data_IF_058070833743
#
_entry.id   IF_058070833743
#
_cell.length_a   1.000
_cell.length_b   1.000
_cell.length_c   1.000
_cell.angle_alpha   90.00
_cell.angle_beta   90.00
_cell.angle_gamma   90.00
#
_symmetry.space_group_name_H-M   'P 1'
#
loop_
_entity.id
_entity.type
_entity.pdbx_description
1 polymer ?
#
# COMPACT_ATOMS: atom_id res chain seq x y z
N UNK A 1 46.80 -32.02 22.34
CA UNK A 1 47.59 -33.52 22.81
C UNK A 1 47.35 -34.17 22.38
N UNK A 2 48.25 -34.67 21.53
CA UNK A 2 48.27 -35.36 20.25
C UNK A 2 47.93 -36.99 20.33
N UNK A 3 47.06 -37.42 19.57
CA UNK A 3 47.41 -39.07 19.24
C UNK A 3 46.79 -39.50 17.97
N UNK A 4 47.95 -40.41 17.12
CA UNK A 4 47.81 -40.42 15.91
C UNK A 4 47.40 -41.92 14.84
N UNK A 5 47.48 -41.83 13.66
CA UNK A 5 46.36 -42.64 12.81
C UNK A 5 47.89 -43.78 12.42
N UNK A 6 46.73 -44.83 12.04
CA UNK A 6 47.93 -45.83 11.77
C UNK A 6 47.24 -47.80 11.82
N UNK A 7 46.82 -48.45 11.20
CA UNK A 7 47.00 -49.15 9.92
C UNK A 7 46.10 -50.52 9.97
N UNK A 8 46.04 -50.92 8.52
CA UNK A 8 45.30 -51.71 7.77
C UNK A 8 45.90 -53.44 8.35
N UNK A 9 44.71 -53.84 7.92
CA UNK A 9 44.88 -55.42 8.09
C UNK A 9 43.63 -55.73 6.71
N UNK A 10 44.21 -56.33 5.77
CA UNK A 10 43.22 -56.90 4.51
C UNK A 10 43.27 -58.81 5.13
N UNK A 11 41.91 -58.74 5.15
CA UNK A 11 41.69 -60.31 4.90
C UNK A 11 41.06 -61.05 3.56
N UNK A 12 41.41 -61.75 2.60
CA UNK A 12 41.53 -61.97 1.56
C UNK A 12 40.66 -63.50 1.55
N UNK A 13 39.68 -63.26 0.60
CA UNK A 13 39.17 -64.47 -0.65
C UNK A 13 38.77 -65.50 0.17
N UNK A 14 37.33 -66.04 -0.13
CA UNK A 14 37.01 -67.08 -1.29
C UNK A 14 35.34 -67.39 -1.79
N UNK A 15 35.20 -67.23 -2.53
CA UNK A 15 33.60 -67.27 -3.13
C UNK A 15 32.76 -68.41 -2.84
N UNK A 16 31.67 -68.43 -1.88
CA UNK A 16 30.61 -69.78 -2.27
C UNK A 16 29.35 -69.82 -3.20
N UNK A 17 29.18 -70.56 -4.14
CA UNK A 17 27.98 -70.76 -5.27
C UNK A 17 26.77 -70.29 -4.88
N UNK A 18 26.10 -70.17 -5.77
CA UNK A 18 24.86 -69.29 -5.92
C UNK A 18 24.11 -70.57 -5.77
N UNK A 19 22.89 -70.13 -5.21
CA UNK A 19 21.38 -71.43 -5.48
C UNK A 19 20.81 -70.35 -5.67
N UNK A 20 20.01 -70.56 -6.69
CA UNK A 20 19.11 -70.00 -7.66
C UNK A 20 17.28 -69.95 -6.83
N UNK A 21 16.63 -68.94 -6.55
CA UNK A 21 15.80 -69.25 -5.65
C UNK A 21 14.35 -67.91 -6.68
N UNK A 22 13.54 -69.21 -7.23
CA UNK A 22 12.57 -68.68 -7.68
C UNK A 22 11.53 -67.47 -7.81
N UNK A 23 11.15 -66.60 -8.53
CA UNK A 23 10.79 -65.52 -7.91
C UNK A 23 8.79 -65.99 -8.49
N UNK A 24 7.83 -65.41 -7.63
CA UNK A 24 6.65 -65.46 -7.82
C UNK A 24 5.84 -64.41 -8.51
N UNK A 25 5.08 -64.45 -9.68
CA UNK A 25 4.45 -63.45 -10.56
C UNK A 25 3.78 -62.90 -9.74
N UNK A 26 3.72 -61.65 -10.06
CA UNK A 26 2.41 -60.29 -9.82
C UNK A 26 1.29 -60.91 -10.63
N UNK A 27 0.09 -60.92 -9.86
CA UNK A 27 -1.29 -60.61 -10.92
C UNK A 27 -1.58 -59.38 -11.34
N UNK A 28 -1.69 -58.89 -12.08
CA UNK A 28 -2.18 -57.86 -13.16
C UNK A 28 -3.46 -57.35 -12.57
N UNK A 29 -4.06 -56.11 -11.92
CA UNK A 29 -4.98 -55.75 -11.83
C UNK A 29 -5.23 -54.37 -12.71
N UNK A 30 -5.34 -54.28 -13.93
CA UNK A 30 -6.24 -52.83 -14.71
C UNK A 30 -7.63 -52.30 -14.21
N UNK A 31 -7.65 -51.19 -13.38
CA UNK A 31 -8.71 -50.54 -13.49
C UNK A 31 -8.38 -49.04 -12.51
N UNK A 32 -8.87 -48.13 -13.47
CA UNK A 32 -8.61 -46.52 -12.04
C UNK A 32 -7.82 -45.45 -12.02
N UNK A 33 -7.14 -45.34 -13.44
CA UNK A 33 -6.63 -44.39 -14.05
C UNK A 33 -7.83 -42.87 -13.79
N UNK A 34 -7.44 -42.41 -12.54
CA UNK A 34 -8.26 -41.26 -11.59
C UNK A 34 -7.74 -39.85 -12.36
N UNK A 35 -8.44 -39.59 -13.54
CA UNK A 35 -8.09 -37.44 -14.37
C UNK A 35 -7.93 -37.40 -13.35
N UNK A 36 -6.66 -37.21 -12.92
CA UNK A 36 -6.22 -36.04 -11.94
C UNK A 36 -5.92 -34.68 -13.30
N UNK A 37 -7.61 -33.96 -13.46
CA UNK A 37 -7.10 -32.99 -14.35
C UNK A 37 -6.01 -31.93 -13.68
N UNK A 38 -5.13 -31.85 -13.20
CA UNK A 38 -3.72 -30.99 -13.38
C UNK A 38 -4.64 -29.94 -13.87
N UNK A 39 -4.71 -29.02 -12.58
CA UNK A 39 -5.13 -27.04 -12.66
C UNK A 39 -3.26 -27.23 -13.33
N UNK A 40 -3.47 -26.40 -14.68
CA UNK A 40 -2.02 -26.11 -15.09
C UNK A 40 -2.36 -24.67 -14.35
N UNK A 41 -1.31 -24.97 -12.93
CA UNK A 41 -0.49 -23.82 -12.67
C UNK A 41 0.17 -22.62 -13.76
N UNK A 42 -0.73 -21.85 -14.68
CA UNK A 42 0.31 -20.82 -15.28
C UNK A 42 0.68 -20.16 -13.99
N UNK A 43 2.03 -20.58 -14.08
CA UNK A 43 2.97 -19.79 -13.62
C UNK A 43 3.38 -18.52 -14.46
N UNK A 44 2.62 -17.66 -15.00
CA UNK A 44 3.23 -16.47 -15.55
C UNK A 44 3.85 -15.85 -14.05
N UNK A 45 5.60 -15.64 -15.10
CA UNK A 45 6.71 -15.05 -14.39
C UNK A 45 6.49 -13.66 -14.25
N UNK A 46 6.57 -13.77 -12.78
CA UNK A 46 6.33 -12.37 -12.10
C UNK A 46 5.42 -11.49 -11.49
N UNK A 47 4.48 -11.90 -11.54
CA UNK A 47 3.28 -11.34 -10.57
C UNK A 47 3.77 -10.66 -9.46
N UNK A 48 3.44 -9.11 -9.05
CA UNK A 48 3.73 -8.14 -8.10
C UNK A 48 3.29 -8.63 -6.50
N UNK A 49 2.40 -9.40 -6.78
CA UNK A 49 1.77 -10.23 -5.17
C UNK A 49 1.86 -11.72 -5.57
N UNK A 50 2.36 -12.52 -4.29
CA UNK A 50 2.10 -13.75 -4.39
C UNK A 50 0.72 -14.41 -4.04
N UNK A 51 0.17 -13.12 -3.22
CA UNK A 51 -1.16 -13.59 -2.80
C UNK A 51 -2.49 -13.24 -3.71
N UNK A 52 -2.37 -12.41 -4.49
CA UNK A 52 -3.12 -12.14 -5.18
C UNK A 52 -3.49 -13.01 -6.43
N UNK A 53 -4.71 -13.62 -6.72
CA UNK A 53 -5.67 -13.84 -8.29
C UNK A 53 -5.15 -13.06 -9.26
N UNK A 54 -4.68 -13.17 -10.13
CA UNK A 54 -5.31 -11.86 -11.53
C UNK A 54 -6.43 -12.01 -11.60
N UNK A 55 -7.01 -10.68 -12.10
CA UNK A 55 -7.93 -10.42 -12.81
C UNK A 55 -8.35 -10.91 -13.99
N UNK A 56 -9.29 -11.58 -14.44
CA UNK A 56 -9.47 -12.11 -16.11
C UNK A 56 -8.94 -11.04 -17.15
N UNK A 57 -8.66 -11.60 -18.38
CA UNK A 57 -8.51 -10.67 -19.26
C UNK A 57 -9.99 -9.67 -19.68
N UNK A 58 -10.94 -9.86 -19.12
CA UNK A 58 -12.07 -9.31 -19.57
C UNK A 58 -12.32 -8.37 -18.73
N UNK A 59 -10.77 -7.50 -17.50
CA UNK A 59 -11.56 -6.74 -16.80
C UNK A 59 -11.80 -5.20 -17.42
N UNK A 60 -12.94 -4.56 -16.72
CA UNK A 60 -13.35 -3.13 -16.75
C UNK A 60 -11.50 -2.65 -17.12
N UNK A 61 -11.53 -1.54 -18.04
CA UNK A 61 -10.68 -0.60 -18.27
C UNK A 61 -10.77 0.97 -18.16
N UNK A 62 -9.89 1.71 -17.67
CA UNK A 62 -10.26 2.89 -17.43
C UNK A 62 -10.81 3.46 -18.93
N UNK A 63 -10.50 3.41 -20.06
CA UNK A 63 -10.81 3.46 -21.14
C UNK A 63 -11.95 2.21 -22.26
N UNK A 64 -12.53 2.21 -22.70
CA UNK A 64 -13.81 1.82 -23.28
C UNK A 64 -13.10 1.32 -23.88
N UNK A 65 -12.88 -0.27 -25.00
CA UNK A 65 -12.50 -0.55 -26.22
C UNK A 65 -11.10 0.15 -26.28
N UNK A 66 -10.25 0.35 -25.27
CA UNK A 66 -8.74 0.07 -25.53
C UNK A 66 -8.26 -1.43 -25.51
N UNK A 67 -6.77 -1.28 -25.98
CA UNK A 67 -6.59 -2.70 -25.26
C UNK A 67 -5.18 -2.11 -24.18
N UNK A 68 -5.11 -3.06 -23.02
CA UNK A 68 -4.20 -2.62 -21.80
C UNK A 68 -2.73 -3.09 -22.33
N UNK A 69 -1.83 -2.04 -21.55
CA UNK A 69 -0.33 -2.67 -22.17
C UNK A 69 -0.27 -3.69 -21.71
N UNK A 70 0.70 -4.38 -22.04
CA UNK A 70 1.49 -5.73 -21.81
C UNK A 70 2.06 -6.02 -20.91
N UNK A 71 2.40 -5.02 -19.63
CA UNK A 71 2.79 -5.03 -18.39
C UNK A 71 2.04 -4.78 -17.44
N UNK A 72 0.66 -4.97 -17.72
CA UNK A 72 -0.89 -5.05 -16.54
C UNK A 72 -1.04 -6.30 -17.10
N UNK A 73 -1.33 -7.11 -16.69
CA UNK A 73 -1.96 -8.99 -16.54
C UNK A 73 -2.88 -8.55 -15.65
N UNK A 74 -3.73 -7.68 -15.26
CA UNK A 74 -4.61 -7.93 -13.56
C UNK A 74 -4.42 -8.54 -12.58
N UNK A 75 -2.70 -8.66 -12.28
CA UNK A 75 -2.33 -9.43 -11.11
C UNK A 75 -2.10 -8.31 -10.09
N UNK A 76 -2.68 -7.03 -10.20
CA UNK A 76 -2.42 -6.21 -9.22
C UNK A 76 -3.50 -5.56 -8.99
N UNK A 77 -3.71 -5.36 -8.20
CA UNK A 77 -5.19 -4.70 -7.02
C UNK A 77 -5.13 -3.16 -7.61
N UNK A 78 -6.26 -3.15 -8.24
CA UNK A 78 -6.59 -1.27 -8.92
C UNK A 78 -6.03 -1.59 -9.90
N UNK A 79 -5.75 -2.51 -11.19
CA UNK A 79 -5.56 -3.05 -12.63
C UNK A 79 -6.65 -2.10 -13.20
N UNK A 80 -6.45 -0.93 -14.07
CA UNK A 80 -7.87 -0.85 -15.04
C UNK A 80 -6.90 -0.55 -15.85
N UNK A 81 -5.45 -1.03 -16.48
CA UNK A 81 -4.81 -0.38 -17.79
C UNK A 81 -4.47 0.50 -18.18
N UNK A 82 -4.67 1.34 -16.82
CA UNK A 82 -4.06 2.88 -17.00
C UNK A 82 -2.81 3.42 -17.03
N UNK A 83 -2.03 3.56 -18.07
CA UNK A 83 -0.03 4.11 -18.19
C UNK A 83 -0.11 4.54 -19.17
N UNK A 84 -0.81 4.97 -19.52
CA UNK A 84 -0.73 5.89 -21.07
C UNK A 84 0.69 6.82 -21.04
N UNK A 85 1.33 6.93 -20.55
CA UNK A 85 3.28 7.49 -20.72
C UNK A 85 4.42 6.16 -20.43
N UNK A 86 3.40 4.83 -20.05
CA UNK A 86 4.24 3.59 -19.59
C UNK A 86 5.31 3.82 -19.04
N UNK A 87 5.24 4.63 -17.78
CA UNK A 87 5.96 5.00 -16.51
C UNK A 87 5.84 3.25 -15.56
N UNK A 88 5.41 2.66 -15.95
CA UNK A 88 5.58 1.15 -15.65
C UNK A 88 6.04 0.31 -16.02
N UNK A 89 6.78 0.63 -17.26
CA UNK A 89 6.98 -0.28 -18.53
C UNK A 89 8.03 -1.79 -18.23
N UNK A 90 9.06 -1.12 -16.58
CA UNK A 90 10.06 -1.68 -16.51
C UNK A 90 9.54 -2.90 -14.74
N UNK A 91 9.47 -3.74 -15.06
CA UNK A 91 8.88 -4.94 -13.84
C UNK A 91 9.18 -3.77 -12.32
N UNK A 92 10.66 -3.81 -12.36
CA UNK A 92 11.30 -3.19 -10.79
C UNK A 92 10.76 -2.02 -10.16
N UNK A 93 10.24 -0.69 -11.65
CA UNK A 93 9.98 0.34 -11.61
C UNK A 93 8.23 0.55 -10.97
N UNK A 94 7.25 -0.60 -12.04
CA UNK A 94 6.38 -0.97 -11.27
C UNK A 94 6.20 -1.95 -9.69
N UNK A 95 6.56 -2.39 -9.51
CA UNK A 95 6.99 -2.62 -7.81
C UNK A 95 7.13 -1.34 -7.03
N UNK A 96 8.03 -0.52 -7.30
CA UNK A 96 8.16 0.70 -6.81
C UNK A 96 7.07 1.64 -7.14
N UNK A 97 6.71 2.00 -7.96
CA UNK A 97 5.62 2.58 -7.91
C UNK A 97 3.97 1.81 -7.36
N UNK A 98 3.65 0.60 -7.39
CA UNK A 98 2.57 -0.01 -6.19
C UNK A 98 2.87 0.27 -5.20
N UNK A 99 3.85 0.00 -4.40
CA UNK A 99 4.41 0.07 -3.22
C UNK A 99 4.75 2.03 -2.65
N UNK A 100 4.73 2.96 -3.93
CA UNK A 100 4.37 4.59 -3.75
C UNK A 100 3.31 4.55 -3.58
N UNK A 101 2.05 4.25 -4.41
CA UNK A 101 0.75 4.82 -4.73
C UNK A 101 -0.15 3.77 -3.27
N UNK A 102 0.58 2.40 -2.66
CA UNK A 102 0.04 2.42 -1.27
C UNK A 102 0.37 3.32 -0.27
N UNK A 103 1.44 3.75 -0.16
CA UNK A 103 2.12 4.17 1.02
C UNK A 103 0.99 5.80 0.68
N UNK A 104 1.03 6.63 -0.52
CA UNK A 104 0.46 8.22 -0.70
C UNK A 104 -1.28 8.04 -0.70
N UNK A 105 -1.70 6.38 -0.88
CA UNK A 105 -2.97 5.76 -0.52
C UNK A 105 -3.54 6.24 0.87
N UNK A 106 -2.33 5.59 1.57
CA UNK A 106 -2.68 5.56 3.61
C UNK A 106 -2.60 6.61 3.87
N UNK A 107 -1.29 7.41 3.53
CA UNK A 107 -1.36 8.77 3.91
C UNK A 107 -2.29 9.88 3.70
N UNK A 108 -3.14 10.05 2.46
CA UNK A 108 -4.17 10.61 1.70
C UNK A 108 -5.40 10.08 2.89
N UNK A 109 -5.95 8.94 3.14
CA UNK A 109 -7.09 8.60 3.69
C UNK A 109 -6.92 9.11 5.05
N UNK A 110 -5.43 9.08 6.01
CA UNK A 110 -5.70 9.29 6.98
C UNK A 110 -5.52 11.24 7.07
N UNK A 111 -4.69 11.83 5.84
CA UNK A 111 -4.84 13.12 6.25
C UNK A 111 -6.67 13.64 5.63
N UNK A 112 -7.32 13.35 4.95
CA UNK A 112 -8.29 13.48 4.75
C UNK A 112 -9.89 13.46 5.79
N UNK A 113 -9.50 12.16 6.41
CA UNK A 113 -10.06 11.71 7.40
C UNK A 113 -9.99 13.09 8.77
N UNK A 114 -8.46 13.01 9.26
CA UNK A 114 -7.95 14.55 10.02
C UNK A 114 -8.59 15.58 9.62
N UNK A 115 -9.12 16.28 8.49
CA UNK A 115 -9.49 17.60 7.86
C UNK A 115 -10.51 17.24 8.44
N UNK A 116 -11.63 16.34 7.94
CA UNK A 116 -12.99 16.50 7.50
C UNK A 116 -13.59 16.07 8.91
N UNK A 117 -12.91 15.30 9.46
CA UNK A 117 -13.96 14.71 11.03
C UNK A 117 -13.85 16.10 12.06
N UNK A 118 -12.04 16.89 11.94
CA UNK A 118 -12.65 17.61 13.29
C UNK A 118 -13.53 19.11 12.83
N UNK A 119 -13.85 19.35 11.05
CA UNK A 119 -14.25 20.49 10.95
C UNK A 119 -15.76 20.03 11.51
N UNK A 120 -15.99 18.90 10.68
CA UNK A 120 -17.51 18.13 11.30
C UNK A 120 -17.75 18.61 12.36
N UNK A 121 -16.69 17.73 13.64
CA UNK A 121 -16.68 18.27 14.67
C UNK A 121 -16.90 19.61 15.41
N UNK A 122 -16.58 20.06 14.74
CA UNK A 122 -16.23 21.86 15.06
C UNK A 122 -17.90 22.28 14.61
N UNK A 123 -18.53 22.38 13.56
CA UNK A 123 -19.62 22.37 13.20
C UNK A 123 -20.69 21.89 14.10
N UNK A 124 -20.65 20.76 14.70
CA UNK A 124 -21.52 20.20 15.63
C UNK A 124 -21.35 21.05 17.06
N UNK A 125 -20.49 21.65 17.20
CA UNK A 125 -20.47 22.38 18.46
C UNK A 125 -19.46 21.61 19.51
N UNK A 126 -18.70 20.03 19.20
CA UNK A 126 -17.88 19.96 20.10
C UNK A 126 -16.34 20.15 19.91
N UNK A 127 -16.02 21.16 19.52
CA UNK A 127 -15.02 21.50 19.24
C UNK A 127 -15.08 22.85 18.77
N UNK A 128 -13.71 23.99 18.96
CA UNK A 128 -14.29 25.34 18.74
C UNK A 128 -12.77 25.47 18.19
N UNK A 129 -12.73 26.86 17.34
CA UNK A 129 -11.78 27.59 15.95
C UNK A 129 -10.59 26.08 15.80
N UNK A 130 -11.54 25.48 14.42
CA UNK A 130 -10.59 24.52 14.22
C UNK A 130 -10.16 24.74 12.55
N UNK A 131 -8.95 24.80 12.37
CA UNK A 131 -7.89 25.18 11.05
C UNK A 131 -7.12 24.45 11.04
N UNK A 132 -7.52 23.31 9.58
CA UNK A 132 -6.47 22.57 9.11
C UNK A 132 -5.12 23.14 8.70
N UNK A 133 -5.29 24.10 7.68
CA UNK A 133 -4.29 25.25 7.38
C UNK A 133 -3.28 25.52 8.42
N UNK A 134 -4.61 26.38 9.26
CA UNK A 134 -3.16 27.07 10.37
C UNK A 134 -2.33 26.20 11.52
N UNK A 135 -3.19 25.22 12.01
CA UNK A 135 -2.97 24.10 12.42
C UNK A 135 -1.33 24.52 12.70
N UNK A 136 -0.47 23.99 11.69
CA UNK A 136 0.87 23.89 12.00
C UNK A 136 1.86 25.48 12.99
N UNK A 137 0.67 26.64 12.57
CA UNK A 137 1.57 28.11 13.23
C UNK A 137 0.63 27.88 15.11
N UNK A 138 -0.26 26.99 15.29
CA UNK A 138 -0.17 26.95 16.83
C UNK A 138 0.77 26.49 17.66
N UNK A 139 0.68 27.31 18.82
CA UNK A 139 1.28 26.79 19.96
C UNK A 139 1.02 25.62 20.72
N UNK A 140 2.52 24.63 20.25
CA UNK A 140 2.05 23.23 21.72
C UNK A 140 2.86 23.55 22.61
N UNK A 141 3.10 21.91 23.69
CA UNK A 141 3.81 22.22 24.36
C UNK A 141 4.90 22.06 24.36
N UNK A 142 5.61 21.94 22.95
CA UNK A 142 6.80 21.52 22.94
C UNK A 142 7.13 22.36 21.41
N UNK A 143 7.93 23.39 21.33
CA UNK A 143 8.90 24.18 19.94
C UNK A 143 8.59 23.00 18.62
N UNK A 144 8.06 23.23 17.72
CA UNK A 144 8.13 22.75 16.04
C UNK A 144 8.82 22.41 15.52
N UNK A 145 10.00 22.57 16.44
CA UNK A 145 11.76 22.04 15.86
C UNK A 145 11.99 20.42 16.49
N UNK A 146 11.67 20.83 17.84
CA UNK A 146 11.75 19.19 18.99
C UNK A 146 10.56 18.18 17.84
N UNK A 147 9.20 18.75 17.94
CA UNK A 147 8.24 18.14 17.67
C UNK A 147 8.82 17.49 15.74
N UNK A 148 9.49 18.24 15.18
CA UNK A 148 9.63 17.51 13.88
C UNK A 148 10.72 16.53 14.26
N UNK A 149 11.77 16.93 14.74
CA UNK A 149 13.09 16.12 14.74
C UNK A 149 12.46 14.34 15.71
N UNK A 150 12.01 14.66 16.31
CA UNK A 150 10.93 13.73 17.49
C UNK A 150 9.99 12.81 15.83
N UNK A 151 9.40 13.29 15.21
CA UNK A 151 9.08 12.78 14.37
C UNK A 151 9.42 12.24 13.23
N UNK A 152 10.44 12.82 12.81
CA UNK A 152 12.00 12.36 11.56
C UNK A 152 12.37 11.30 12.15
N UNK A 153 12.78 11.14 13.62
CA UNK A 153 13.45 10.02 14.23
C UNK A 153 12.72 8.97 14.22
N UNK A 154 11.04 8.93 14.34
CA UNK A 154 10.03 7.57 14.92
C UNK A 154 9.77 7.78 13.42
N UNK A 155 9.11 7.99 12.72
CA UNK A 155 9.09 7.84 10.80
C UNK A 155 10.25 7.50 10.05
N UNK A 156 11.41 7.98 10.27
CA UNK A 156 12.85 7.66 10.29
C UNK A 156 13.29 6.26 10.46
N UNK A 157 12.47 5.58 11.66
CA UNK A 157 12.84 3.96 12.18
C UNK A 157 12.11 3.15 11.58
N UNK A 158 10.10 3.65 11.28
CA UNK A 158 9.28 2.61 10.58
C UNK A 158 9.60 2.59 9.31
N UNK A 159 9.90 3.90 8.65
CA UNK A 159 10.21 4.26 7.20
C UNK A 159 11.76 3.41 6.66
N UNK A 160 12.29 3.24 7.82
CA UNK A 160 13.79 2.49 7.74
C UNK A 160 13.42 1.02 7.31
N UNK A 161 12.46 0.60 8.20
CA UNK A 161 12.70 -0.57 8.43
C UNK A 161 11.66 -1.25 6.88
N UNK A 162 10.95 -0.18 6.63
CA UNK A 162 9.79 -0.23 5.60
C UNK A 162 11.04 -0.72 4.16
N UNK A 163 11.51 0.08 4.46
CA UNK A 163 12.63 0.22 3.31
C UNK A 163 13.57 -1.02 3.35
N UNK A 164 13.70 -1.35 4.11
CA UNK A 164 14.76 -2.55 4.46
C UNK A 164 13.66 -3.61 3.83
N UNK A 165 12.48 -4.12 3.83
CA UNK A 165 11.68 -5.02 3.68
C UNK A 165 11.50 -4.44 2.32
N UNK A 166 11.53 -3.66 1.47
CA UNK A 166 11.04 -3.35 0.41
C UNK A 166 12.52 -4.12 -0.42
N UNK A 167 13.52 -3.81 0.15
CA UNK A 167 14.79 -4.32 -0.46
C UNK A 167 15.47 -5.75 -0.50
N UNK A 168 14.94 -6.04 0.49
CA UNK A 168 15.31 -7.85 0.98
C UNK A 168 13.75 -8.63 1.72
N UNK A 169 13.08 -8.55 0.88
CA UNK A 169 11.42 -9.23 1.29
C UNK A 169 11.71 -10.31 2.60
N UNK A 170 11.12 -10.10 3.84
CA UNK A 170 11.47 -10.64 4.48
C UNK A 170 12.87 -10.76 6.04
N UNK A 171 13.39 -9.78 5.90
CA UNK A 171 14.57 -9.33 6.46
C UNK A 171 13.71 -8.99 7.83
N UNK A 172 12.70 -7.97 7.51
CA UNK A 172 12.15 -7.18 8.90
C UNK A 172 11.13 -8.23 9.11
N UNK A 173 11.44 -9.45 10.55
CA UNK A 173 10.70 -9.94 11.50
C UNK A 173 9.01 -9.14 11.86
N UNK A 174 7.99 -9.01 11.08
CA UNK A 174 6.98 -8.55 12.41
C UNK A 174 6.37 -8.86 13.67
N UNK A 175 6.51 -10.14 13.68
CA UNK A 175 6.36 -11.18 14.60
C UNK A 175 7.28 -11.87 15.26
N UNK A 176 7.28 -12.15 16.65
CA UNK A 176 8.58 -12.87 17.34
C UNK A 176 8.55 -14.03 17.30
N UNK A 177 9.84 -14.27 16.58
CA UNK A 177 9.94 -15.86 16.26
C UNK A 177 9.39 -16.82 17.08
N UNK A 178 8.25 -17.20 17.19
CA UNK A 178 7.98 -18.53 17.52
C UNK A 178 8.78 -19.33 16.85
N UNK A 179 9.37 -20.48 17.86
CA UNK A 179 10.08 -21.92 17.31
C UNK A 179 8.45 -22.81 17.09
N UNK A 180 7.62 -22.28 17.29
CA UNK A 180 6.59 -23.43 16.93
C UNK A 180 5.79 -23.29 15.93
N UNK A 181 5.99 -22.13 15.15
CA UNK A 181 5.22 -21.53 13.85
C UNK A 181 6.27 -20.82 12.81
N UNK A 182 6.02 -21.43 11.67
CA UNK A 182 6.77 -20.67 10.55
C UNK A 182 6.08 -19.56 10.41
N UNK A 183 6.52 -18.23 10.26
CA UNK A 183 5.97 -16.88 10.00
C UNK A 183 5.32 -17.20 8.58
N UNK A 184 4.37 -16.46 8.13
CA UNK A 184 3.80 -16.75 6.70
C UNK A 184 4.66 -15.45 5.95
N UNK A 185 5.18 -15.69 4.85
CA UNK A 185 6.08 -14.58 3.81
C UNK A 185 5.29 -13.88 3.69
N UNK A 186 4.98 -12.04 4.27
CA UNK A 186 4.40 -11.53 3.77
C UNK A 186 4.69 -10.99 2.30
N UNK A 187 3.37 -10.26 1.76
CA UNK A 187 3.75 -9.76 0.16
C UNK A 187 4.53 -8.41 1.18
N UNK A 188 5.36 -7.70 0.26
CA UNK A 188 5.98 -6.64 0.65
C UNK A 188 4.70 -5.42 1.01
N UNK A 189 4.50 -4.31 1.33
CA UNK A 189 3.55 -3.58 1.41
C UNK A 189 2.34 -3.63 2.58
N UNK A 190 2.31 -5.39 2.73
CA UNK A 190 1.47 -5.83 3.22
C UNK A 190 1.85 -6.78 4.80
N UNK A 191 2.39 -5.72 6.04
CA UNK A 191 3.02 -6.24 6.55
C UNK A 191 2.15 -7.72 7.73
N UNK A 192 1.37 -7.24 7.70
CA UNK A 192 0.08 -8.54 8.54
C UNK A 192 0.96 -8.31 9.88
N UNK A 193 0.62 -9.59 11.26
CA UNK A 193 1.03 -9.95 12.04
C UNK A 193 0.09 -8.73 12.97
N UNK A 194 -0.01 -9.42 14.36
CA UNK A 194 -0.55 -9.09 14.93
C UNK A 194 -0.84 -7.67 15.55
N UNK A 195 0.17 -7.32 15.08
CA UNK A 195 0.12 -5.26 15.13
C UNK A 195 -0.53 -4.80 14.08
N UNK A 196 -0.21 -5.14 13.03
CA UNK A 196 -0.99 -4.36 11.79
C UNK A 196 -2.30 -5.40 11.29
N UNK A 197 -2.66 -6.42 11.50
CA UNK A 197 -3.31 -6.99 11.00
C UNK A 197 -4.28 -8.26 12.73
N UNK A 198 -4.01 -7.73 13.46
CA UNK A 198 -5.15 -8.58 14.36
C UNK A 198 -5.87 -9.49 14.20
N UNK A 199 -6.83 -8.61 13.32
CA UNK A 199 -8.08 -9.40 13.01
C UNK A 199 -7.75 -10.67 11.49
N UNK A 200 -6.67 -10.70 11.44
CA UNK A 200 -6.13 -11.74 10.32
C UNK A 200 -7.05 -11.49 8.95
N UNK A 201 -7.34 -10.52 8.92
CA UNK A 201 -8.33 -10.50 7.28
C UNK A 201 -7.63 -10.06 6.32
N UNK A 202 -6.36 -9.58 6.34
CA UNK A 202 -5.19 -9.68 5.37
C UNK A 202 -4.69 -10.65 5.00
N UNK A 203 -5.13 -11.97 5.94
CA UNK A 203 -4.81 -13.20 5.23
C UNK A 203 -5.78 -14.43 5.02
N UNK A 204 -5.61 -14.76 4.06
CA UNK A 204 -7.29 -15.69 3.29
C UNK A 204 -7.33 -16.35 2.14
N UNK A 205 -8.36 -16.83 1.33
CA UNK A 205 -8.15 -16.93 0.10
C UNK A 205 -7.67 -15.09 -0.86
N UNK A 206 -7.17 -15.85 -1.57
CA UNK A 206 -6.91 -14.72 -3.00
C UNK A 206 -7.71 -13.75 -3.42
N UNK A 207 -9.11 -14.53 -3.84
CA UNK A 207 -10.39 -13.60 -4.07
C UNK A 207 -10.17 -12.31 -3.28
N UNK A 208 -10.73 -12.74 -1.94
CA UNK A 208 -11.40 -11.68 -0.97
C UNK A 208 -10.10 -10.99 -0.52
N UNK A 209 -8.61 -11.36 -0.96
CA UNK A 209 -7.91 -10.62 -0.22
C UNK A 209 -7.84 -9.19 -1.47
N UNK A 210 -7.30 -9.83 -2.74
CA UNK A 210 -7.77 -8.78 -4.13
C UNK A 210 -8.93 -8.06 -3.63
N UNK A 211 -9.99 -8.33 -3.49
CA UNK A 211 -11.25 -7.02 -3.31
C UNK A 211 -10.50 -6.45 -2.35
N UNK A 212 -10.48 -6.92 -1.18
CA UNK A 212 -9.92 -5.72 0.42
C UNK A 212 -8.97 -4.72 -0.43
N UNK A 213 -8.07 -5.44 -1.25
CA UNK A 213 -6.64 -4.22 -1.68
C UNK A 213 -7.14 -3.54 -2.68
N UNK A 214 -7.89 -3.99 -3.32
CA UNK A 214 -8.56 -2.97 -4.88
C UNK A 214 -9.85 -2.22 -3.85
N UNK A 215 -10.15 -2.30 -2.40
CA UNK A 215 -10.87 -1.15 -2.00
C UNK A 215 -10.18 -0.24 -0.88
N UNK A 216 -8.93 -0.84 -0.75
CA UNK A 216 -7.72 0.10 -0.34
C UNK A 216 -7.02 1.13 -1.15
N UNK A 217 -7.02 0.75 -2.73
CA UNK A 217 -6.48 1.80 -3.47
C UNK A 217 -7.10 2.14 -4.04
N UNK A 218 -8.40 2.27 -4.05
CA UNK A 218 -9.88 2.73 -5.04
C UNK A 218 -9.67 4.30 -3.70
N UNK A 219 -10.35 3.92 -2.52
CA UNK A 219 -10.53 4.77 -1.68
C UNK A 219 -9.06 5.62 -1.34
N UNK A 220 -7.67 5.08 -1.67
CA UNK A 220 -6.36 6.12 -1.63
C UNK A 220 -6.64 6.76 -2.74
N UNK A 221 -6.86 6.39 -4.29
CA UNK A 221 -6.89 7.43 -4.74
C UNK A 221 -7.71 8.54 -4.86
N UNK A 222 -9.16 8.29 -4.76
CA UNK A 222 -10.13 8.87 -3.92
C UNK A 222 -9.66 10.31 -3.24
N UNK A 223 -8.95 9.70 -2.03
CA UNK A 223 -8.79 10.35 -0.91
C UNK A 223 -7.44 11.17 -1.27
N UNK A 224 -6.75 10.70 -2.41
CA UNK A 224 -5.62 11.75 -2.96
C UNK A 224 -6.53 12.88 -3.86
N UNK A 225 -6.94 12.45 -4.61
CA UNK A 225 -7.55 13.42 -5.44
C UNK A 225 -8.41 14.62 -4.12
N UNK A 226 -9.17 14.10 -3.19
CA UNK A 226 -9.63 14.60 -2.11
C UNK A 226 -8.67 15.85 -1.71
N UNK A 227 -7.85 15.17 -1.24
CA UNK A 227 -6.50 16.02 -0.37
C UNK A 227 -6.03 17.61 -1.40
N UNK A 228 -5.55 16.75 -2.45
CA UNK A 228 -5.23 17.98 -3.63
C UNK A 228 -6.26 19.15 -3.43
N UNK A 229 -7.81 18.83 -3.77
CA UNK A 229 -8.71 19.37 -4.06
C UNK A 229 -9.10 20.12 -2.67
N UNK A 230 -8.60 20.19 -1.57
CA UNK A 230 -9.01 20.27 0.05
C UNK A 230 -7.69 21.73 -0.16
N UNK A 231 -6.57 21.27 -0.81
CA UNK A 231 -5.42 22.39 -0.79
C UNK A 231 -6.44 23.37 -1.45
N UNK A 232 -6.32 23.21 -2.86
CA UNK A 232 -6.99 24.26 -3.93
C UNK A 232 -7.88 24.88 -3.49
N UNK A 233 -9.09 24.53 -2.41
CA UNK A 233 -9.97 24.84 -2.17
C UNK A 233 -9.59 25.62 -1.07
N UNK A 234 -9.16 25.79 -0.46
CA UNK A 234 -8.01 26.28 0.74
C UNK A 234 -7.90 27.57 0.03
N UNK A 235 -7.09 27.04 -0.78
CA UNK A 235 -6.12 28.41 -1.13
C UNK A 235 -6.79 29.30 -1.89
N UNK A 236 -7.88 29.12 -2.76
CA UNK A 236 -8.87 29.91 -3.71
C UNK A 236 -9.84 30.64 -2.79
N UNK A 237 -10.46 30.09 -1.71
CA UNK A 237 -11.74 30.33 -1.10
C UNK A 237 -11.47 30.71 0.53
N UNK A 238 -10.42 30.25 0.88
CA UNK A 238 -9.98 30.97 2.34
C UNK A 238 -10.44 30.04 3.63
N UNK A 239 -11.89 29.60 3.08
CA UNK A 239 -12.50 28.53 3.89
C UNK A 239 -12.05 27.20 3.83
N UNK A 240 -12.59 26.80 4.82
CA UNK A 240 -13.24 24.93 5.08
C UNK A 240 -13.18 24.18 3.61
N UNK A 241 -12.91 23.21 3.76
CA UNK A 241 -13.81 22.32 2.69
C UNK A 241 -15.47 22.35 2.98
N UNK A 242 -15.59 21.92 4.51
CA UNK A 242 -16.91 21.59 4.47
C UNK A 242 -17.86 23.17 4.32
N UNK A 243 -17.25 24.20 4.23
CA UNK A 243 -18.19 25.05 4.35
C UNK A 243 -18.05 25.29 2.80
N UNK A 244 -16.96 25.46 1.64
CA UNK A 244 -17.39 25.23 0.62
C UNK A 244 -18.31 24.98 0.15
N UNK A 245 -18.22 23.27 0.12
CA UNK A 245 -19.42 22.26 0.06
C UNK A 245 -20.91 22.77 0.53
N UNK A 246 -20.84 23.17 1.66
CA UNK A 246 -22.35 24.02 2.28
C UNK A 246 -22.67 24.94 1.26
N UNK A 247 -21.77 26.09 0.57
CA UNK A 247 -21.81 27.02 -0.14
C UNK A 247 -22.44 26.55 -1.76
N UNK A 248 -21.69 25.49 -1.99
CA UNK A 248 -21.87 25.04 -3.17
C UNK A 248 -23.23 24.37 -3.35
N UNK A 249 -23.78 23.70 -2.04
CA UNK A 249 -25.15 22.82 -1.97
C UNK A 249 -26.07 23.81 -1.89
N UNK A 250 -25.72 25.49 -1.34
CA UNK A 250 -26.88 26.30 -1.37
C UNK A 250 -27.21 27.22 -2.80
N UNK A 251 -26.20 27.05 -3.70
CA UNK A 251 -26.28 27.68 -4.84
C UNK A 251 -25.57 26.69 -5.68
N UNK A 252 -25.72 25.68 -6.38
CA UNK A 252 -24.69 24.86 -7.22
C UNK A 252 -24.44 25.84 -8.59
N UNK A 253 -25.46 26.78 -8.67
CA UNK A 253 -25.12 27.46 -9.87
C UNK A 253 -24.28 28.57 -10.24
N UNK A 254 -24.31 29.53 -9.27
CA UNK A 254 -23.24 30.39 -9.00
C UNK A 254 -22.09 30.55 -7.87
N UNK A 255 -22.46 29.32 -7.03
CA UNK A 255 -20.73 29.46 -6.23
C UNK A 255 -20.03 28.09 -6.77
N UNK A 256 -18.97 28.25 -7.67
CA UNK A 256 -18.60 27.76 -7.77
C UNK A 256 -17.00 28.19 -8.38
N UNK A 257 -16.11 27.05 -9.24
CA UNK A 257 -14.97 28.00 -9.05
C UNK A 257 -14.56 29.10 -9.58
N UNK A 258 -15.72 29.70 -10.24
CA UNK A 258 -15.63 30.96 -10.86
C UNK A 258 -16.44 31.69 -10.32
N UNK A 259 -16.71 32.00 -8.98
CA UNK A 259 -17.65 33.03 -8.42
C UNK A 259 -16.36 33.47 -7.37
N UNK A 260 -15.77 32.48 -6.71
CA UNK A 260 -14.34 33.04 -6.23
C UNK A 260 -13.51 34.47 -6.44
N UNK A 261 -13.44 34.85 -7.98
CA UNK A 261 -12.68 35.63 -8.39
C UNK A 261 -13.29 36.97 -7.98
N UNK A 262 -14.92 36.93 -7.43
CA UNK A 262 -15.52 38.53 -6.77
C UNK A 262 -14.88 38.48 -5.24
N UNK A 263 -14.92 37.93 -4.46
CA UNK A 263 -14.60 37.85 -2.81
C UNK A 263 -13.19 38.36 -2.95
N UNK A 264 -11.84 37.82 -3.23
CA UNK A 264 -11.15 38.47 -3.04
C UNK A 264 -10.69 39.89 -3.53
N UNK A 265 -11.53 40.69 -4.35
CA UNK A 265 -11.46 41.84 -4.55
C UNK A 265 -12.31 42.78 -3.89
N UNK A 266 -13.10 42.09 -3.16
CA UNK A 266 -14.48 42.78 -2.50
C UNK A 266 -14.60 42.25 -0.47
N UNK A 267 -13.45 41.81 -0.30
CA UNK A 267 -12.99 42.07 1.42
C UNK A 267 -12.02 42.92 1.76
N UNK A 268 -12.72 44.60 2.22
CA UNK A 268 -12.32 45.47 3.11
C UNK A 268 -12.16 45.12 4.15
N UNK A 269 -10.60 45.01 4.49
CA UNK A 269 -10.12 44.72 5.63
C UNK A 269 -10.66 44.63 6.43
N UNK A 270 -10.72 43.55 7.40
CA UNK A 270 -11.63 42.85 8.20
C UNK A 270 -10.95 41.43 9.06
N UNK A 271 -9.75 41.66 9.68
CA UNK A 271 -9.01 40.97 10.24
C UNK A 271 -7.65 39.87 9.41
N UNK A 272 -6.97 41.28 8.62
CA UNK A 272 -5.82 40.75 8.83
C UNK A 272 -5.11 40.59 10.05
N UNK A 273 -4.71 39.44 10.59
CA UNK A 273 -3.80 39.44 11.39
C UNK A 273 -2.76 38.25 11.28
N UNK A 274 -3.22 37.30 10.19
CA UNK A 274 -2.29 35.98 10.26
C UNK A 274 -1.76 36.25 8.50
N UNK A 275 -2.42 36.41 7.46
CA UNK A 275 -1.94 36.11 6.51
C UNK A 275 -1.73 37.04 5.60
N UNK A 276 -1.85 38.42 5.69
CA UNK A 276 -0.89 39.57 5.63
C UNK A 276 0.62 39.76 5.52
N UNK A 277 1.04 38.91 6.27
CA UNK A 277 2.29 38.97 6.61
C UNK A 277 3.23 38.56 5.71
N UNK A 278 3.07 37.05 5.12
CA UNK A 278 3.83 36.85 4.07
C UNK A 278 4.17 37.07 2.92
N UNK A 279 3.27 37.60 2.49
CA UNK A 279 2.96 38.27 1.07
C UNK A 279 3.97 39.46 0.71
N UNK A 280 4.14 40.49 1.96
CA UNK A 280 4.83 41.86 2.33
C UNK A 280 5.91 41.58 2.41
N UNK A 281 6.52 40.08 2.84
CA UNK A 281 8.30 40.59 3.19
C UNK A 281 8.82 39.63 1.44
N UNK A 282 7.68 39.68 0.69
CA UNK A 282 8.53 39.43 -0.67
C UNK A 282 8.84 40.39 -1.95
N UNK A 283 8.51 42.16 -1.19
CA UNK A 283 8.73 43.15 -2.05
C UNK A 283 9.35 43.96 -1.37
N UNK A 284 10.05 43.66 -0.33
CA UNK A 284 11.29 44.38 0.87
C UNK A 284 12.95 43.61 0.67
N UNK A 285 13.17 43.21 -0.09
CA UNK A 285 14.76 42.45 -0.43
C UNK A 285 14.96 42.76 -2.17
#
# INVERSE_FOLDING_TARGET
MALPSGSFAACSIQPRVRAALRAPTLPSQNAAVARMAGHRAGATKGGVSAVCEPLGPDRPLWFPGSSPPPWLDGSLPGDFGFDPLGLGSDPELLRWFAQAELMHSRWAMLAVAGILVPEVLEKWGFMEDYSWIDAGARDYFADPWTLFVSQMALMGWAEGRRWADYLNPGCVAVEPRLPNRRNPVPDVGYPGGLWFDWGNWGRGSPEPVMVLRTKEIKNGRLAMLAFVGFWFQAVYTGEGPIDNLLHHLADPGHCNVFSVRRTLLSQPNANNTSYGALVKNANNL
#
